data_IF_368607215751
#
_entry.id   IF_368607215751
#
_cell.length_a   1.000
_cell.length_b   1.000
_cell.length_c   1.000
_cell.angle_alpha   90.00
_cell.angle_beta   90.00
_cell.angle_gamma   90.00
#
_symmetry.space_group_name_H-M   'P 1'
#
loop_
_entity.id
_entity.type
_entity.pdbx_description
1 polymer ?
#
# COMPACT_ATOMS: atom_id res chain seq x y z
N UNK A 1 15.94 -72.55 20.14
CA UNK A 1 15.02 -72.58 19.19
C UNK A 1 13.68 -71.69 18.39
N UNK A 2 13.24 -71.90 19.44
CA UNK A 2 11.54 -71.29 19.64
C UNK A 2 11.71 -70.08 19.47
N UNK A 3 12.56 -69.32 20.89
CA UNK A 3 12.40 -67.67 20.20
C UNK A 3 12.73 -67.09 19.26
N UNK A 4 13.85 -67.91 18.68
CA UNK A 4 14.66 -67.29 17.08
C UNK A 4 13.41 -67.77 15.92
N UNK A 5 12.56 -68.38 16.09
CA UNK A 5 11.86 -69.13 15.05
C UNK A 5 10.17 -68.08 15.12
N UNK A 6 10.08 -67.76 16.74
CA UNK A 6 8.86 -66.85 16.62
C UNK A 6 9.73 -65.50 16.13
N UNK A 7 10.81 -64.88 16.43
CA UNK A 7 11.20 -63.86 15.94
C UNK A 7 11.63 -63.89 14.76
N UNK A 8 11.83 -64.72 13.80
CA UNK A 8 11.55 -64.89 12.25
C UNK A 8 10.10 -64.54 11.60
N UNK A 9 9.05 -65.35 12.47
CA UNK A 9 7.66 -65.56 11.62
C UNK A 9 7.52 -64.08 11.98
N UNK A 10 8.00 -63.33 13.21
CA UNK A 10 7.11 -61.66 13.67
C UNK A 10 7.71 -61.07 12.49
N UNK A 11 9.28 -61.02 12.37
CA UNK A 11 9.24 -60.59 11.15
C UNK A 11 9.48 -60.88 9.43
N UNK A 12 8.29 -62.04 9.19
CA UNK A 12 8.07 -61.98 8.04
C UNK A 12 6.54 -61.61 8.08
N UNK A 13 5.91 -61.42 8.84
CA UNK A 13 4.17 -60.80 9.20
C UNK A 13 4.69 -59.24 9.14
N UNK A 14 5.90 -58.56 9.89
CA UNK A 14 6.04 -56.90 9.68
C UNK A 14 6.65 -56.95 8.37
N UNK A 15 7.53 -57.47 8.06
CA UNK A 15 8.32 -56.88 6.21
C UNK A 15 6.98 -56.14 4.97
N UNK A 16 5.95 -57.01 4.85
CA UNK A 16 4.85 -56.91 4.01
C UNK A 16 4.23 -55.98 4.68
N UNK A 17 4.23 -55.49 6.03
CA UNK A 17 3.28 -54.26 6.66
C UNK A 17 4.53 -52.73 6.35
N UNK A 18 5.78 -53.02 6.95
CA UNK A 18 6.65 -52.47 6.70
C UNK A 18 6.92 -51.61 5.43
N UNK A 19 6.92 -52.43 4.36
CA UNK A 19 6.66 -51.92 3.03
C UNK A 19 5.29 -51.76 2.40
N UNK A 20 4.53 -51.56 3.35
CA UNK A 20 3.06 -51.37 2.08
C UNK A 20 3.17 -49.76 2.85
N UNK A 21 3.76 -49.52 4.40
CA UNK A 21 3.71 -48.25 5.61
C UNK A 21 4.56 -46.99 4.31
N UNK A 22 5.60 -47.92 4.26
CA UNK A 22 6.89 -46.96 3.26
C UNK A 22 6.37 -46.90 1.54
N UNK A 23 5.68 -47.75 1.35
CA UNK A 23 5.05 -47.27 0.14
C UNK A 23 3.65 -46.41 0.21
N UNK A 24 2.77 -46.41 1.05
CA UNK A 24 2.02 -45.19 1.24
C UNK A 24 2.37 -44.20 1.79
N UNK A 25 3.61 -43.79 2.62
CA UNK A 25 4.43 -42.81 3.08
C UNK A 25 5.28 -41.88 1.70
N UNK A 26 5.63 -42.88 0.23
CA UNK A 26 6.20 -42.33 -0.43
C UNK A 26 5.33 -41.93 -1.38
N UNK A 27 4.14 -42.45 -1.41
CA UNK A 27 2.76 -41.96 -1.79
C UNK A 27 2.33 -40.55 -1.56
N UNK A 28 2.36 -40.38 -0.18
CA UNK A 28 1.45 -39.03 0.28
C UNK A 28 2.86 -38.08 0.05
N UNK A 29 4.03 -38.22 0.45
CA UNK A 29 5.06 -37.39 -0.01
C UNK A 29 4.90 -36.62 -1.68
N UNK A 30 5.01 -37.85 -2.62
CA UNK A 30 4.65 -37.63 -3.94
C UNK A 30 3.23 -36.72 -4.06
N UNK A 31 2.59 -37.31 -3.71
CA UNK A 31 1.31 -36.38 -3.84
C UNK A 31 1.12 -34.98 -3.05
N UNK A 32 2.75 -34.67 -1.81
CA UNK A 32 2.10 -33.52 -1.53
C UNK A 32 3.46 -32.63 -2.72
N UNK A 33 3.86 -33.42 -3.04
CA UNK A 33 4.88 -32.70 -3.76
C UNK A 33 4.07 -32.06 -5.35
N UNK A 34 3.26 -32.91 -6.11
CA UNK A 34 2.63 -32.95 -7.03
C UNK A 34 1.77 -31.36 -6.80
N UNK A 35 0.85 -31.20 -5.22
CA UNK A 35 -0.43 -30.86 -5.31
C UNK A 35 0.90 -28.75 -5.08
N UNK A 36 1.90 -28.90 -4.45
CA UNK A 36 2.76 -27.97 -4.10
C UNK A 36 2.86 -27.84 -5.20
N UNK A 37 3.25 -28.56 -6.55
CA UNK A 37 3.64 -27.77 -7.96
C UNK A 37 2.78 -26.93 -8.42
N UNK A 38 1.25 -27.41 -8.57
CA UNK A 38 0.19 -26.62 -8.79
C UNK A 38 -0.01 -25.19 -8.01
N UNK A 39 0.07 -25.26 -6.62
CA UNK A 39 -0.19 -23.90 -5.94
C UNK A 39 1.35 -23.35 -6.23
N UNK A 40 1.84 -23.50 -6.09
CA UNK A 40 3.55 -22.99 -7.40
C UNK A 40 3.26 -21.96 -9.17
N UNK A 41 2.66 -23.03 -9.53
CA UNK A 41 2.15 -22.48 -10.80
C UNK A 41 1.45 -21.46 -10.97
N UNK A 42 0.12 -21.90 -9.75
CA UNK A 42 -0.66 -21.09 -9.93
C UNK A 42 -0.37 -19.61 -9.19
N UNK A 43 0.37 -19.22 -7.52
CA UNK A 43 0.87 -18.19 -8.01
C UNK A 43 1.82 -17.75 -9.11
N UNK A 44 2.30 -17.94 -9.65
CA UNK A 44 2.94 -18.04 -10.99
C UNK A 44 2.65 -17.39 -12.04
N UNK A 45 1.47 -17.80 -12.27
CA UNK A 45 0.31 -17.45 -13.28
C UNK A 45 -0.48 -16.04 -12.81
N UNK A 46 -0.92 -16.30 -11.33
CA UNK A 46 -1.42 -14.85 -10.77
C UNK A 46 -0.57 -13.99 -11.01
N UNK A 47 0.42 -13.79 -10.65
CA UNK A 47 1.65 -12.46 -11.19
C UNK A 47 1.62 -12.48 -12.39
N UNK A 48 2.12 -13.36 -13.52
CA UNK A 48 1.76 -12.80 -14.90
C UNK A 48 0.79 -12.36 -15.18
N UNK A 49 -0.79 -12.26 -14.81
CA UNK A 49 -1.91 -11.75 -14.76
C UNK A 49 -1.33 -10.18 -14.07
N UNK A 50 -1.19 -10.43 -12.96
CA UNK A 50 -1.58 -9.44 -12.42
C UNK A 50 -0.09 -8.34 -12.79
N UNK A 51 0.83 -8.69 -12.84
CA UNK A 51 2.36 -7.72 -13.44
C UNK A 51 2.73 -8.62 -14.10
N UNK A 52 2.21 -8.06 -15.44
CA UNK A 52 2.92 -8.89 -16.67
C UNK A 52 4.71 -8.63 -17.29
N UNK A 53 5.16 -9.49 -17.31
CA UNK A 53 6.58 -9.09 -17.75
C UNK A 53 6.79 -8.48 -18.77
N UNK A 54 5.76 -8.85 -19.67
CA UNK A 54 6.35 -8.05 -20.67
C UNK A 54 5.90 -6.24 -20.68
N UNK A 55 5.45 -5.46 -19.46
CA UNK A 55 4.97 -4.33 -19.22
C UNK A 55 3.34 -4.12 -19.55
N UNK A 56 2.54 -5.19 -20.10
CA UNK A 56 1.34 -4.93 -20.37
C UNK A 56 0.49 -4.47 -19.02
N UNK A 57 -0.90 -4.51 -19.70
CA UNK A 57 -1.95 -3.95 -18.62
C UNK A 57 -2.38 -5.39 -17.15
N UNK A 58 -2.33 -4.82 -15.89
CA UNK A 58 -2.69 -5.59 -15.13
C UNK A 58 -4.24 -6.57 -15.59
N UNK A 59 -4.43 -7.43 -15.93
CA UNK A 59 -5.60 -8.45 -16.30
C UNK A 59 -6.05 -8.61 -14.94
N UNK A 60 -7.30 -8.53 -14.87
CA UNK A 60 -8.48 -8.70 -13.70
C UNK A 60 -8.72 -10.14 -13.80
N UNK A 61 -7.61 -11.34 -12.76
CA UNK A 61 -8.02 -12.62 -13.07
C UNK A 61 -9.78 -12.73 -13.17
N UNK A 62 -10.12 -13.38 -13.90
CA UNK A 62 -11.40 -14.22 -13.76
C UNK A 62 -12.29 -13.19 -14.48
N UNK A 63 -12.04 -12.57 -14.82
CA UNK A 63 -13.04 -11.22 -15.79
C UNK A 63 -13.10 -11.80 -17.06
N UNK A 64 -14.97 -11.31 -17.72
CA UNK A 64 -14.87 -11.69 -18.86
C UNK A 64 -14.44 -11.21 -19.87
N UNK A 65 -14.01 -12.38 -20.84
CA UNK A 65 -13.21 -12.21 -22.04
C UNK A 65 -11.45 -12.99 -21.34
N UNK A 66 -11.08 -12.62 -20.92
CA UNK A 66 -9.70 -13.26 -19.92
C UNK A 66 -10.18 -14.41 -18.91
N UNK A 67 -10.19 -15.26 -19.91
CA UNK A 67 -11.15 -17.03 -20.13
C UNK A 67 -11.18 -17.41 -18.46
N UNK A 68 -12.24 -17.63 -18.53
CA UNK A 68 -12.84 -18.42 -17.09
C UNK A 68 -11.52 -19.77 -16.74
N UNK A 69 -11.84 -20.67 -18.08
CA UNK A 69 -11.01 -21.72 -17.97
C UNK A 69 -9.30 -21.59 -17.82
N UNK A 70 -8.87 -20.37 -17.33
CA UNK A 70 -7.78 -19.63 -17.00
C UNK A 70 -6.97 -20.55 -15.66
N UNK A 71 -8.66 -19.52 -15.02
CA UNK A 71 -8.72 -19.68 -13.11
C UNK A 71 -8.23 -21.24 -12.64
N UNK A 72 -8.77 -22.18 -13.67
CA UNK A 72 -8.36 -23.68 -13.29
C UNK A 72 -7.72 -24.17 -14.00
N UNK A 73 -6.47 -25.02 -14.12
CA UNK A 73 -5.39 -25.74 -14.72
C UNK A 73 -5.29 -27.33 -14.53
N UNK A 74 -4.96 -28.50 -15.51
CA UNK A 74 -4.17 -29.57 -15.53
C UNK A 74 -3.29 -29.39 -15.95
N UNK A 75 -2.32 -30.27 -15.72
CA UNK A 75 -1.05 -30.52 -16.07
C UNK A 75 -0.60 -31.82 -15.24
N UNK A 76 -0.23 -32.41 -16.45
CA UNK A 76 0.65 -34.14 -16.21
C UNK A 76 2.20 -33.82 -16.29
N UNK A 77 2.62 -34.44 -15.01
CA UNK A 77 3.70 -34.34 -14.60
C UNK A 77 4.41 -35.49 -14.69
N UNK A 78 3.89 -36.29 -15.42
CA UNK A 78 4.35 -37.82 -16.00
C UNK A 78 4.36 -39.23 -15.09
N UNK A 79 4.42 -40.60 -15.30
CA UNK A 79 4.16 -41.51 -14.09
C UNK A 79 2.74 -41.25 -13.56
N UNK A 80 1.78 -40.97 -14.39
CA UNK A 80 0.21 -41.18 -13.76
C UNK A 80 -0.07 -40.22 -12.75
N UNK A 81 0.93 -39.20 -12.89
CA UNK A 81 0.55 -37.60 -12.31
C UNK A 81 0.74 -37.13 -12.70
N UNK A 82 -0.83 -36.45 -12.32
CA UNK A 82 -0.74 -34.83 -12.88
C UNK A 82 -1.70 -33.91 -11.09
N UNK A 83 -1.57 -32.91 -12.05
CA UNK A 83 -2.38 -31.86 -10.60
C UNK A 83 -3.98 -30.78 -11.68
N UNK A 84 -4.56 -30.85 -10.55
CA UNK A 84 -5.11 -29.54 -10.98
C UNK A 84 -5.35 -28.44 -10.10
N UNK A 85 -5.43 -27.37 -10.43
CA UNK A 85 -5.32 -26.15 -9.31
C UNK A 85 -6.52 -25.56 -9.86
N UNK A 86 -7.27 -25.15 -8.97
CA UNK A 86 -8.33 -23.56 -9.42
C UNK A 86 -8.51 -22.51 -8.55
N UNK A 87 -8.80 -21.46 -8.67
CA UNK A 87 -8.98 -20.23 -7.98
C UNK A 87 -10.51 -20.33 -7.31
N UNK A 88 -10.53 -19.69 -5.94
CA UNK A 88 -11.31 -19.47 -5.49
C UNK A 88 -11.40 -17.97 -4.87
N UNK A 89 -12.13 -16.97 -5.48
CA UNK A 89 -11.95 -15.24 -5.17
C UNK A 89 -12.51 -15.66 -4.03
N UNK A 90 -12.33 -14.70 -2.91
CA UNK A 90 -12.95 -14.33 -1.57
C UNK A 90 -14.23 -14.02 -1.78
N UNK A 91 -15.32 -12.98 -0.87
CA UNK A 91 -16.73 -12.36 -1.05
C UNK A 91 -16.51 -10.94 -1.72
N UNK A 92 -15.07 -10.97 -1.66
CA UNK A 92 -14.29 -8.99 -1.84
C UNK A 92 -13.83 -8.90 -3.07
N UNK A 93 -13.30 -10.22 -3.69
CA UNK A 93 -12.86 -10.31 -4.84
C UNK A 93 -13.30 -10.28 -6.26
N UNK A 94 -13.24 -9.77 -7.19
CA UNK A 94 -14.13 -9.68 -8.54
C UNK A 94 -13.98 -11.68 -8.28
N UNK A 95 -14.84 -12.07 -9.69
CA UNK A 95 -16.20 -11.40 -9.21
C UNK A 95 -17.16 -11.37 -8.55
N UNK A 96 -16.87 -11.85 -7.01
CA UNK A 96 -18.07 -11.48 -6.69
C UNK A 96 -17.81 -10.60 -5.48
N UNK A 97 -17.16 -9.40 -5.76
CA UNK A 97 -16.76 -7.92 -5.00
C UNK A 97 -16.09 -7.33 -5.79
N UNK A 98 -15.73 -5.84 -4.93
CA UNK A 98 -14.99 -5.07 -6.29
C UNK A 98 -13.61 -4.44 -5.75
N UNK A 99 -13.16 -5.35 -4.45
CA UNK A 99 -12.16 -4.99 -3.88
C UNK A 99 -10.63 -4.92 -4.53
N UNK A 100 -10.13 -3.63 -4.40
CA UNK A 100 -9.17 -3.27 -5.36
C UNK A 100 -7.91 -4.67 -4.58
N UNK A 101 -7.76 -4.54 -3.73
CA UNK A 101 -7.04 -5.73 -2.79
C UNK A 101 -7.50 -7.04 -2.90
N UNK A 102 -7.09 -7.79 -4.45
CA UNK A 102 -7.61 -9.15 -4.81
C UNK A 102 -6.94 -10.07 -3.46
N UNK A 103 -7.80 -11.22 -3.18
CA UNK A 103 -7.79 -11.96 -2.04
C UNK A 103 -8.44 -13.19 -2.74
N UNK A 104 -7.52 -14.72 -3.26
CA UNK A 104 -7.64 -15.83 -3.75
C UNK A 104 -7.16 -17.11 -2.92
N UNK A 105 -8.21 -17.65 -2.50
CA UNK A 105 -7.68 -19.47 -2.22
C UNK A 105 -7.56 -20.34 -3.19
N UNK A 106 -6.09 -20.51 -3.42
CA UNK A 106 -5.56 -21.65 -4.15
C UNK A 106 -5.46 -22.60 -3.97
N UNK A 107 -6.64 -24.05 -4.96
CA UNK A 107 -6.78 -25.15 -4.50
C UNK A 107 -6.32 -26.25 -5.31
N UNK A 108 -5.23 -26.55 -4.78
CA UNK A 108 -4.10 -27.97 -5.56
C UNK A 108 -4.46 -29.06 -5.61
N UNK A 109 -4.77 -29.63 -6.24
CA UNK A 109 -5.55 -31.50 -6.15
C UNK A 109 -4.83 -32.46 -6.98
N UNK A 110 -3.75 -32.85 -6.54
CA UNK A 110 -2.72 -34.26 -6.66
C UNK A 110 -3.83 -35.10 -6.97
N UNK A 111 -3.70 -35.89 -8.40
CA UNK A 111 -3.89 -37.21 -8.99
C UNK A 111 -3.40 -38.00 -9.20
N UNK A 112 -3.36 -39.31 -9.38
CA UNK A 112 -2.55 -40.52 -9.95
C UNK A 112 -3.49 -41.31 -10.49
N UNK A 113 -3.34 -41.85 -11.41
CA UNK A 113 -4.01 -42.56 -12.55
C UNK A 113 -5.59 -41.96 -12.15
N UNK A 114 -5.81 -40.41 -12.42
CA UNK A 114 -7.25 -39.71 -12.20
C UNK A 114 -8.20 -39.96 -10.90
N UNK A 115 -7.21 -40.73 -9.74
CA UNK A 115 -7.59 -40.76 -8.51
C UNK A 115 -7.02 -39.45 -8.12
N UNK A 116 -7.97 -39.11 -7.05
CA UNK A 116 -7.54 -37.85 -6.12
C UNK A 116 -6.69 -38.52 -4.84
N UNK A 117 -5.25 -38.48 -4.68
CA UNK A 117 -4.59 -39.13 -3.64
C UNK A 117 -3.93 -37.42 -2.73
N UNK A 118 -4.03 -36.56 -3.01
CA UNK A 118 -4.35 -35.24 -1.87
C UNK A 118 -4.49 -33.89 -2.88
N UNK A 119 -5.44 -32.76 -1.15
CA UNK A 119 -5.18 -31.45 -1.84
C UNK A 119 -4.71 -30.34 -0.63
N UNK A 120 -3.76 -29.51 -1.48
CA UNK A 120 -3.14 -28.65 -1.00
C UNK A 120 -4.07 -26.96 -1.27
N UNK A 121 -4.40 -26.45 -0.14
CA UNK A 121 -4.73 -24.70 -0.10
C UNK A 121 -3.76 -23.75 0.32
N UNK A 122 -3.69 -22.91 -0.18
CA UNK A 122 -2.75 -21.45 -0.31
C UNK A 122 -3.99 -20.73 -0.25
N UNK A 123 -4.01 -19.69 0.69
CA UNK A 123 -4.62 -18.57 0.83
C UNK A 123 -3.78 -17.16 0.51
N UNK A 124 -3.98 -16.06 -0.82
CA UNK A 124 -2.86 -15.20 -1.75
C UNK A 124 -3.61 -14.15 -1.58
N UNK A 125 -2.85 -13.24 -0.83
CA UNK A 125 -3.53 -11.82 -1.44
C UNK A 125 -2.58 -11.02 -2.36
N UNK A 126 -2.74 -10.00 -3.00
CA UNK A 126 -2.23 -9.27 -3.44
C UNK A 126 -1.47 -8.33 -2.57
N UNK A 127 0.10 -8.10 -2.77
CA UNK A 127 0.67 -7.17 -1.99
C UNK A 127 0.08 -5.95 -2.20
N UNK A 128 -0.69 -5.33 -0.96
CA UNK A 128 -1.07 -4.14 -1.34
C UNK A 128 -0.30 -2.92 -0.90
N UNK A 129 -0.16 -1.94 -2.12
CA UNK A 129 0.79 -0.72 -2.03
C UNK A 129 0.38 0.16 -1.33
N UNK A 130 -1.13 0.00 -0.08
CA UNK A 130 -1.47 0.30 1.19
C UNK A 130 -0.51 0.03 2.28
N UNK A 131 0.04 -0.81 2.02
CA UNK A 131 1.23 -0.96 3.48
C UNK A 131 2.25 -0.37 3.42
N UNK A 132 2.63 0.91 2.24
CA UNK A 132 3.62 1.51 2.19
C UNK A 132 2.85 2.79 2.57
N UNK A 133 3.78 3.68 3.41
CA UNK A 133 3.72 5.10 3.61
C UNK A 133 4.05 5.91 2.64
N UNK A 134 4.99 5.66 2.21
CA UNK A 134 5.29 6.21 0.32
C UNK A 134 5.96 5.45 -0.59
N UNK A 135 5.99 5.12 -1.71
CA UNK A 135 6.52 4.58 -2.63
C UNK A 135 6.45 4.99 -3.60
N UNK A 136 7.87 4.82 -4.39
CA UNK A 136 8.65 5.95 -5.09
C UNK A 136 9.25 5.18 -6.44
N UNK A 137 8.97 5.19 -7.65
CA UNK A 137 9.10 4.67 -8.74
C UNK A 137 10.39 5.09 -9.13
N UNK A 138 10.38 6.40 -9.39
CA UNK A 138 11.65 7.15 -9.40
C UNK A 138 11.96 8.04 -8.76
N UNK A 139 13.31 8.73 -8.50
CA UNK A 139 13.48 9.82 -7.43
C UNK A 139 14.13 10.60 -8.10
N UNK A 140 13.15 12.07 -8.22
CA UNK A 140 13.81 13.28 -9.11
C UNK A 140 15.18 13.39 -8.16
N UNK A 141 15.87 13.51 -9.24
CA UNK A 141 17.36 13.80 -8.81
C UNK A 141 17.84 15.41 -7.85
N UNK A 142 16.77 16.50 -7.68
CA UNK A 142 16.49 17.36 -6.96
C UNK A 142 15.45 17.31 -5.62
N UNK A 143 15.08 16.09 -5.73
CA UNK A 143 13.91 15.70 -4.64
C UNK A 143 14.77 15.38 -3.72
N UNK A 144 14.61 15.29 -2.06
CA UNK A 144 14.82 15.60 -0.97
C UNK A 144 13.63 15.37 0.18
N UNK A 145 13.49 14.15 0.23
CA UNK A 145 12.43 13.45 2.39
C UNK A 145 13.14 14.55 2.83
N UNK A 146 12.20 15.55 3.42
CA UNK A 146 12.72 16.29 4.68
C UNK A 146 11.99 15.47 5.88
N UNK A 147 12.71 15.36 7.14
CA UNK A 147 12.03 14.97 7.95
C UNK A 147 12.03 16.55 9.11
N UNK A 148 11.25 16.77 9.94
CA UNK A 148 11.13 17.99 10.73
C UNK A 148 11.07 17.43 11.85
N UNK A 149 11.04 18.27 12.78
CA UNK A 149 11.14 17.98 14.88
C UNK A 149 9.61 18.03 15.14
N UNK A 150 8.97 18.61 13.99
CA UNK A 150 7.47 18.29 14.54
C UNK A 150 6.56 17.96 13.95
N UNK A 151 7.28 16.44 12.67
CA UNK A 151 6.46 16.25 11.84
C UNK A 151 6.12 14.69 12.34
N UNK A 152 4.72 14.33 12.93
CA UNK A 152 4.53 13.27 13.57
C UNK A 152 5.30 11.98 12.37
N UNK A 153 5.88 10.56 13.29
CA UNK A 153 6.74 9.52 12.44
C UNK A 153 5.42 8.95 11.74
N UNK A 154 6.38 8.66 10.54
CA UNK A 154 6.02 8.34 9.20
C UNK A 154 5.35 6.64 9.63
N UNK A 155 4.16 6.57 9.49
CA UNK A 155 2.84 5.62 10.28
C UNK A 155 3.52 4.24 9.32
N UNK A 156 4.13 3.96 8.27
CA UNK A 156 4.15 2.83 7.61
C UNK A 156 5.81 3.15 7.10
N UNK A 157 6.30 1.56 6.46
CA UNK A 157 7.39 1.73 5.87
C UNK A 157 7.44 2.15 4.38
N UNK A 158 8.42 3.04 3.78
CA UNK A 158 9.41 4.00 2.92
C UNK A 158 9.89 2.95 2.20
N UNK A 159 9.89 2.67 0.78
CA UNK A 159 10.44 2.52 -0.74
C UNK A 159 10.72 3.20 -1.48
N UNK A 160 11.89 2.73 -2.16
CA UNK A 160 12.40 3.65 -3.35
C UNK A 160 13.28 3.05 -4.76
N UNK A 161 12.22 2.99 -5.89
CA UNK A 161 12.62 2.08 -6.48
C UNK A 161 14.28 2.60 -7.41
N UNK A 162 14.79 3.94 -6.83
CA UNK A 162 15.86 4.43 -7.37
C UNK A 162 16.52 4.96 -6.07
N UNK A 163 17.76 5.81 -6.17
CA UNK A 163 18.13 6.12 -5.03
C UNK A 163 17.58 7.09 -4.35
N UNK A 164 17.10 6.78 -2.77
CA UNK A 164 17.03 8.15 -1.71
C UNK A 164 17.66 8.81 -1.26
N UNK A 165 17.21 10.18 -1.23
CA UNK A 165 17.47 11.48 -0.76
C UNK A 165 16.71 12.00 0.90
N UNK A 166 17.61 12.12 1.62
CA UNK A 166 17.39 12.14 3.24
C UNK A 166 17.90 14.26 3.64
N UNK A 167 16.78 14.84 3.61
CA UNK A 167 17.28 16.00 3.77
C UNK A 167 17.03 16.46 5.72
N UNK A 168 18.33 16.57 5.99
CA UNK A 168 18.47 16.94 7.47
C UNK A 168 18.65 18.38 7.44
N UNK A 169 17.34 19.30 8.20
CA UNK A 169 17.49 20.63 8.35
C UNK A 169 18.52 21.49 9.68
N UNK A 170 19.03 22.40 8.86
CA UNK A 170 20.09 23.08 10.29
C UNK A 170 18.99 23.95 10.95
N UNK A 171 19.15 23.17 12.63
CA UNK A 171 18.70 24.12 13.37
C UNK A 171 17.16 23.99 13.69
N UNK A 172 16.33 23.09 13.19
CA UNK A 172 15.13 22.36 13.53
C UNK A 172 15.59 20.98 13.68
N UNK A 173 15.12 20.29 14.82
CA UNK A 173 15.45 18.69 14.99
C UNK A 173 15.79 17.84 13.81
N UNK A 174 17.10 17.77 13.29
CA UNK A 174 17.38 16.21 13.99
C UNK A 174 18.58 16.18 14.35
N UNK A 175 19.61 17.14 14.39
CA UNK A 175 20.90 17.59 15.44
C UNK A 175 21.12 18.36 16.12
N UNK A 176 19.79 18.90 16.13
CA UNK A 176 20.24 19.73 17.80
C UNK A 176 19.08 20.35 18.69
N UNK A 177 18.40 19.58 18.67
CA UNK A 177 17.20 19.41 19.76
C UNK A 177 16.61 18.40 20.25
N UNK A 178 16.05 18.41 21.55
CA UNK A 178 15.23 17.12 22.03
C UNK A 178 13.82 16.93 21.51
N UNK A 179 13.59 15.76 20.73
CA UNK A 179 12.42 15.13 20.38
C UNK A 179 12.07 14.71 19.20
N UNK A 180 11.80 13.17 18.72
CA UNK A 180 12.18 12.69 17.38
C UNK A 180 11.49 13.03 16.58
N UNK A 181 12.24 13.13 15.47
CA UNK A 181 12.04 13.04 13.94
C UNK A 181 12.65 11.59 13.34
N UNK A 182 11.36 10.31 13.20
CA UNK A 182 11.69 8.83 13.05
C UNK A 182 10.88 8.20 12.19
N UNK A 183 11.51 7.62 11.66
CA UNK A 183 10.30 6.64 11.13
C UNK A 183 9.84 5.69 11.88
N UNK A 184 8.61 5.19 12.17
CA UNK A 184 8.00 4.28 12.97
C UNK A 184 8.35 2.61 12.27
N UNK A 185 8.70 2.68 10.88
CA UNK A 185 9.03 1.33 10.20
C UNK A 185 9.87 1.55 9.33
N UNK A 186 10.37 0.63 8.77
CA UNK A 186 11.78 0.47 7.54
C UNK A 186 11.57 1.30 6.60
N UNK A 187 13.07 2.02 6.41
CA UNK A 187 13.13 2.60 4.88
C UNK A 187 13.92 1.89 4.16
N UNK A 188 13.28 1.60 2.77
CA UNK A 188 14.19 0.87 1.90
C UNK A 188 14.68 1.69 0.28
N UNK A 189 15.72 0.96 -0.17
CA UNK A 189 15.81 1.52 -1.42
C UNK A 189 16.68 0.36 -1.91
N UNK A 190 16.42 0.32 -3.56
CA UNK A 190 16.91 -0.62 -4.72
C UNK A 190 18.02 0.37 -4.65
N UNK A 191 18.29 1.56 -5.61
CA UNK A 191 19.28 2.78 -5.44
C UNK A 191 20.32 2.57 -4.32
N UNK A 192 21.52 2.85 -5.00
CA UNK A 192 22.41 3.04 -4.03
C UNK A 192 23.65 4.01 -4.61
N UNK A 193 23.73 4.75 -3.49
CA UNK A 193 24.27 6.24 -3.44
C UNK A 193 25.85 5.79 -2.77
N UNK A 194 26.68 6.13 -4.11
CA UNK A 194 27.93 5.67 -4.15
C UNK A 194 28.93 5.94 -3.04
N UNK A 195 28.56 6.93 -2.20
CA UNK A 195 29.68 7.64 -1.58
C UNK A 195 29.03 7.50 0.73
N UNK A 196 28.58 6.91 0.74
CA UNK A 196 27.99 6.52 2.11
C UNK A 196 28.15 5.30 2.40
N UNK A 197 28.17 4.72 3.59
CA UNK A 197 28.28 3.37 4.46
C UNK A 197 27.07 2.73 4.27
N UNK A 198 26.14 3.37 4.17
CA UNK A 198 24.91 2.47 4.10
C UNK A 198 23.83 2.76 3.07
N UNK A 199 24.67 3.15 1.45
CA UNK A 199 23.99 3.16 0.23
C UNK A 199 23.14 4.46 0.73
N UNK A 200 22.81 5.05 1.20
CA UNK A 200 21.65 6.50 1.42
C UNK A 200 22.17 7.93 1.02
N UNK A 201 21.64 8.50 0.02
CA UNK A 201 22.24 10.16 0.56
C UNK A 201 21.62 11.02 1.58
N UNK A 202 22.36 11.51 1.98
CA UNK A 202 21.79 12.72 3.30
C UNK A 202 22.18 14.71 2.93
N UNK A 203 21.39 14.96 3.06
CA UNK A 203 21.62 16.36 2.26
C UNK A 203 21.31 17.44 3.77
N UNK A 204 22.10 18.51 3.55
CA UNK A 204 21.91 19.75 4.54
C UNK A 204 21.62 21.01 3.22
N UNK A 205 20.62 21.22 3.32
CA UNK A 205 19.81 22.56 2.72
C UNK A 205 20.65 22.79 1.34
N UNK A 206 21.49 22.34 1.11
CA UNK A 206 21.44 22.25 -0.59
C UNK A 206 22.50 20.66 -0.61
N UNK A 207 22.30 20.83 -2.09
CA UNK A 207 23.27 19.68 -2.75
C UNK A 207 24.60 19.42 -2.39
N UNK A 208 24.94 18.17 -1.69
CA UNK A 208 25.97 17.76 -1.61
C UNK A 208 26.67 18.15 -0.18
N UNK A 209 25.75 17.72 0.68
CA UNK A 209 25.97 17.66 2.55
C UNK A 209 27.29 17.41 2.56
N UNK A 210 28.63 17.94 2.54
CA UNK A 210 29.76 17.25 3.07
C UNK A 210 30.14 17.61 4.65
N UNK A 211 29.27 17.94 5.64
CA UNK A 211 30.15 18.19 7.13
C UNK A 211 29.66 16.93 7.62
N UNK A 212 30.63 16.41 8.11
CA UNK A 212 30.87 15.24 8.72
C UNK A 212 30.53 15.76 9.78
N UNK A 213 29.85 16.14 10.44
CA UNK A 213 29.11 16.30 11.88
C UNK A 213 27.48 15.97 12.03
N UNK A 214 26.98 16.06 10.64
CA UNK A 214 25.81 15.77 10.29
C UNK A 214 25.25 14.16 9.55
N UNK A 215 26.77 13.57 9.13
CA UNK A 215 26.36 12.51 8.19
C UNK A 215 25.87 11.42 9.47
N UNK A 216 25.09 10.45 9.37
CA UNK A 216 25.16 8.77 10.49
C UNK A 216 26.22 8.31 10.54
N UNK A 217 27.30 8.91 9.54
CA UNK A 217 28.47 7.97 9.52
C UNK A 217 30.10 8.67 9.29
N UNK A 218 30.92 8.35 9.68
CA UNK A 218 32.02 8.76 9.59
C UNK A 218 33.32 7.74 9.18
N UNK A 219 34.94 7.86 9.02
CA UNK A 219 35.43 7.01 8.20
C UNK A 219 36.17 6.11 9.18
N UNK A 220 35.47 5.78 10.47
CA UNK A 220 35.39 4.53 11.82
C UNK A 220 33.82 3.78 11.38
N UNK A 221 32.90 4.23 10.49
CA UNK A 221 31.83 3.69 9.90
C UNK A 221 30.67 4.50 10.67
N UNK A 222 29.52 3.81 10.65
CA UNK A 222 28.24 3.57 11.25
C UNK A 222 28.17 4.56 13.09
N UNK A 223 27.83 5.83 12.85
CA UNK A 223 27.97 6.05 14.18
C UNK A 223 26.32 5.89 14.73
N UNK A 224 26.18 4.59 15.33
CA UNK A 224 24.82 3.91 16.23
C UNK A 224 23.95 5.37 17.05
N UNK A 225 24.65 6.24 17.55
CA UNK A 225 23.58 7.05 18.26
C UNK A 225 23.23 8.03 17.43
N UNK A 226 23.15 7.83 16.20
CA UNK A 226 22.81 8.81 14.99
C UNK A 226 21.77 8.47 14.51
N UNK A 227 22.21 6.81 14.17
CA UNK A 227 20.93 6.02 13.56
C UNK A 227 19.78 5.54 14.28
N UNK A 228 20.12 5.70 16.01
CA UNK A 228 18.82 5.30 16.90
C UNK A 228 17.83 6.45 16.81
N UNK A 229 18.37 7.66 16.41
CA UNK A 229 17.21 8.93 16.35
C UNK A 229 16.67 9.11 15.30
N UNK A 230 17.00 7.86 14.04
CA UNK A 230 15.98 8.14 12.87
C UNK A 230 14.63 7.27 12.92
N UNK A 231 14.60 6.26 13.88
CA UNK A 231 13.59 5.45 13.68
C UNK A 231 13.19 4.32 15.05
N UNK A 232 11.97 3.62 15.26
CA UNK A 232 12.24 2.92 16.15
C UNK A 232 13.15 1.49 16.04
N UNK A 233 13.43 1.19 14.76
CA UNK A 233 14.66 0.13 14.36
C UNK A 233 16.49 0.33 14.10
N UNK A 234 16.55 1.77 14.23
CA UNK A 234 17.94 2.16 14.18
C UNK A 234 18.25 1.66 12.25
N UNK A 235 19.36 1.45 12.52
CA UNK A 235 20.63 0.97 11.05
C UNK A 235 19.72 -0.01 10.21
N UNK A 236 19.00 -1.22 11.16
CA UNK A 236 18.60 -2.15 10.82
C UNK A 236 17.03 -1.85 9.70
N UNK A 237 16.56 -1.09 10.08
CA UNK A 237 15.46 -0.26 9.60
C UNK A 237 15.76 0.66 7.87
N UNK A 238 17.33 0.83 7.74
CA UNK A 238 17.59 1.13 6.48
C UNK A 238 18.51 0.38 5.70
N UNK A 239 17.35 -0.42 4.57
CA UNK A 239 18.15 -1.14 3.89
C UNK A 239 18.37 -0.74 2.12
N UNK A 240 19.55 -0.89 1.89
CA UNK A 240 19.73 -0.83 0.77
C UNK A 240 19.77 -1.81 -0.42
N UNK A 241 20.36 -1.77 -1.33
CA UNK A 241 19.81 -3.00 -2.44
C UNK A 241 18.55 -3.80 -2.25
N UNK A 242 17.40 -3.43 -1.67
CA UNK A 242 16.14 -4.13 -1.64
C UNK A 242 15.58 -4.93 -3.22
N UNK A 243 14.63 -5.38 -3.45
CA UNK A 243 14.45 -6.19 -4.15
C UNK A 243 13.32 -4.47 -4.69
N UNK A 244 13.15 -4.43 -6.32
CA UNK A 244 12.18 -3.11 -6.47
C UNK A 244 10.90 -3.92 -6.74
N UNK A 245 10.19 -3.04 -5.74
CA UNK A 245 8.74 -3.00 -6.27
C UNK A 245 8.09 -2.43 -7.46
N UNK A 246 7.60 -3.81 -8.45
CA UNK A 246 6.85 -3.55 -9.26
C UNK A 246 5.77 -2.64 -9.34
N UNK A 247 5.37 -1.34 -9.82
CA UNK A 247 4.45 -0.54 -10.24
C UNK A 247 3.83 -0.94 -10.91
N UNK A 248 2.25 -0.62 -10.63
CA UNK A 248 1.10 -0.99 -11.97
C UNK A 248 1.46 -0.37 -13.51
N UNK A 249 1.30 -0.77 -14.48
CA UNK A 249 1.94 -0.17 -15.69
C UNK A 249 0.65 0.74 -16.25
N UNK A 250 -0.44 1.10 -15.80
CA UNK A 250 -1.37 2.32 -15.43
C UNK A 250 -1.39 2.17 -14.07
N UNK A 251 -2.49 3.51 -13.37
CA UNK A 251 -2.96 3.94 -12.49
C UNK A 251 -4.36 3.65 -12.47
N UNK A 252 -4.84 2.94 -13.61
CA UNK A 252 -6.55 2.78 -13.71
C UNK A 252 -7.37 2.11 -12.44
N UNK A 253 -6.64 1.48 -12.15
CA UNK A 253 -7.35 0.70 -10.94
C UNK A 253 -7.23 1.33 -9.49
N UNK A 254 -6.60 2.08 -9.29
CA UNK A 254 -6.12 3.29 -8.18
C UNK A 254 -7.02 4.17 -8.76
N UNK A 255 -7.43 5.15 -9.93
CA UNK A 255 -8.64 5.63 -10.39
C UNK A 255 -9.54 5.26 -9.99
N UNK A 256 -10.12 3.70 -10.38
CA UNK A 256 -11.78 3.87 -10.13
C UNK A 256 -11.80 3.17 -9.07
N UNK A 257 -10.55 2.85 -7.77
CA UNK A 257 -10.68 2.34 -6.47
C UNK A 257 -11.33 3.85 -5.61
N UNK A 258 -10.73 5.38 -6.42
CA UNK A 258 -11.23 6.42 -5.98
C UNK A 258 -12.50 6.82 -6.27
N UNK A 259 -12.89 6.84 -7.69
CA UNK A 259 -14.13 7.62 -8.25
C UNK A 259 -15.07 6.32 -8.25
N UNK A 260 -14.69 5.04 -8.19
CA UNK A 260 -15.94 3.98 -8.03
C UNK A 260 -15.71 3.20 -8.88
N UNK A 261 -15.62 1.59 -9.09
CA UNK A 261 -15.59 0.96 -10.09
C UNK A 261 -17.30 0.53 -10.67
N UNK A 262 -17.62 1.14 -12.12
CA UNK A 262 -18.40 0.38 -12.86
C UNK A 262 -19.59 1.51 -12.81
N UNK A 263 -19.36 2.47 -12.11
CA UNK A 263 -20.22 3.69 -11.54
C UNK A 263 -21.09 4.21 -12.86
N UNK A 264 -22.09 4.33 -12.56
CA UNK A 264 -23.08 5.23 -13.90
C UNK A 264 -22.56 6.92 -13.61
N UNK A 265 -22.15 6.89 -12.88
CA UNK A 265 -21.89 8.69 -12.50
C UNK A 265 -20.19 9.07 -13.60
N UNK A 266 -19.80 9.43 -14.65
CA UNK A 266 -18.78 9.92 -15.60
C UNK A 266 -17.83 10.85 -14.59
N UNK A 267 -16.90 10.28 -14.86
CA UNK A 267 -15.03 11.09 -14.11
C UNK A 267 -15.18 12.12 -14.30
N UNK A 268 -15.54 13.39 -13.36
CA UNK A 268 -15.27 14.64 -13.29
C UNK A 268 -14.57 15.04 -14.77
N UNK A 269 -14.67 16.11 -15.18
CA UNK A 269 -14.21 16.70 -16.79
C UNK A 269 -13.72 18.32 -15.50
N UNK A 270 -14.43 18.82 -14.49
CA UNK A 270 -14.11 20.17 -13.84
C UNK A 270 -12.66 19.99 -13.19
N UNK A 271 -11.84 20.60 -13.12
CA UNK A 271 -11.09 21.03 -12.62
C UNK A 271 -11.29 21.24 -10.83
N UNK A 272 -10.65 20.00 -9.65
CA UNK A 272 -11.29 20.34 -8.73
C UNK A 272 -11.21 18.79 -8.10
N UNK A 273 -11.63 19.08 -6.34
CA UNK A 273 -11.36 17.60 -5.36
C UNK A 273 -12.73 17.45 -5.45
N UNK A 274 -13.07 15.97 -5.79
CA UNK A 274 -14.42 15.11 -5.90
C UNK A 274 -14.55 14.15 -5.09
N UNK A 275 -15.42 13.47 -4.42
CA UNK A 275 -15.89 12.71 -4.17
C UNK A 275 -16.90 12.31 -4.48
N UNK A 276 -17.28 10.68 -4.30
CA UNK A 276 -18.13 9.57 -5.05
C UNK A 276 -18.49 9.14 -4.17
N UNK A 277 -19.69 8.56 -4.48
CA UNK A 277 -20.71 7.78 -3.69
C UNK A 277 -21.24 6.42 -4.72
N UNK A 278 -21.16 5.21 -4.11
CA UNK A 278 -21.23 4.20 -4.62
C UNK A 278 -22.10 3.25 -4.24
N UNK A 279 -23.05 2.61 -4.32
CA UNK A 279 -24.00 1.80 -3.87
C UNK A 279 -24.02 1.95 -2.46
N UNK A 280 -24.39 3.05 -1.89
CA UNK A 280 -24.22 3.87 -0.48
C UNK A 280 -22.98 3.74 0.51
N UNK A 281 -21.67 3.85 -0.67
CA UNK A 281 -20.50 3.57 0.39
C UNK A 281 -19.63 4.65 -0.29
N UNK A 282 -19.29 5.72 0.02
CA UNK A 282 -18.12 6.23 -0.04
C UNK A 282 -16.94 6.15 -0.68
N UNK A 283 -16.19 6.34 -1.95
CA UNK A 283 -14.93 5.71 -2.47
C UNK A 283 -14.17 6.49 -2.19
N UNK A 284 -12.51 6.68 -2.87
CA UNK A 284 -11.80 7.94 -2.43
C UNK A 284 -11.99 9.37 -3.04
N UNK A 285 -10.53 9.68 -3.23
CA UNK A 285 -10.98 10.93 -3.24
C UNK A 285 -10.37 11.37 -5.08
N UNK A 286 -10.76 12.08 -5.33
CA UNK A 286 -10.65 11.84 -7.13
C UNK A 286 -10.23 13.77 -7.46
N UNK A 287 -9.58 14.09 -7.95
CA UNK A 287 -8.46 14.99 -7.75
C UNK A 287 -8.22 15.35 -9.78
N UNK A 288 -9.50 16.11 -10.04
CA UNK A 288 -8.95 16.62 -11.32
C UNK A 288 -8.18 17.99 -11.94
N UNK A 289 -7.27 18.01 -12.54
CA UNK A 289 -6.41 18.88 -12.76
C UNK A 289 -4.80 19.06 -11.83
N UNK A 290 -4.47 19.67 -12.14
CA UNK A 290 -3.12 19.97 -11.14
C UNK A 290 -2.99 20.65 -9.71
N UNK A 291 -2.12 19.96 -9.04
CA UNK A 291 -2.45 19.89 -7.58
C UNK A 291 -0.82 21.06 -7.45
N UNK A 292 -0.88 22.30 -7.02
CA UNK A 292 0.29 22.94 -6.37
C UNK A 292 0.67 22.62 -5.03
N UNK A 293 -0.19 22.12 -4.18
CA UNK A 293 0.17 21.67 -2.65
C UNK A 293 -0.81 20.74 -2.31
N UNK A 294 0.02 19.72 -1.90
CA UNK A 294 -1.27 18.43 -0.78
C UNK A 294 -0.63 18.48 0.57
N UNK A 295 -0.74 19.00 1.51
CA UNK A 295 -0.82 18.76 2.90
C UNK A 295 -1.67 17.42 3.30
N UNK A 296 -1.02 16.49 3.80
CA UNK A 296 -1.32 15.24 4.42
C UNK A 296 -1.48 16.14 6.21
N UNK A 297 -2.85 15.17 6.92
CA UNK A 297 -2.58 15.50 8.14
C UNK A 297 -2.89 14.39 8.89
N UNK A 298 -2.73 14.57 10.55
CA UNK A 298 -3.79 13.84 11.59
C UNK A 298 -3.42 14.76 12.99
N UNK A 299 -5.28 15.10 13.13
CA UNK A 299 -5.07 15.92 14.34
C UNK A 299 -5.22 17.45 13.96
N UNK A 300 -5.37 18.13 14.98
CA UNK A 300 -5.36 19.74 15.22
C UNK A 300 -6.18 20.38 14.62
N UNK A 301 -6.12 21.74 14.52
CA UNK A 301 -7.54 22.69 14.78
C UNK A 301 -7.09 23.36 12.72
N UNK A 302 -8.04 24.00 12.19
CA UNK A 302 -8.10 24.44 11.41
C UNK A 302 -6.79 26.14 11.04
N UNK A 303 -6.50 26.41 10.13
CA UNK A 303 -5.40 27.50 10.17
C UNK A 303 -6.98 28.39 10.50
N UNK A 304 -6.28 29.29 11.17
CA UNK A 304 -7.15 30.65 11.72
C UNK A 304 -8.37 31.20 10.67
N UNK A 305 -9.51 30.78 11.28
CA UNK A 305 -11.11 31.48 11.10
C UNK A 305 -12.09 31.36 10.93
N UNK A 306 -13.20 31.89 10.62
CA UNK A 306 -14.78 31.81 11.64
C UNK A 306 -14.99 30.61 11.34
N UNK A 307 -15.54 29.72 12.28
CA UNK A 307 -16.39 28.13 12.14
C UNK A 307 -14.73 27.46 12.30
N UNK A 308 -14.03 27.51 13.48
CA UNK A 308 -13.14 26.80 13.71
C UNK A 308 -13.21 25.02 13.84
N UNK A 309 -13.19 24.43 13.27
CA UNK A 309 -13.00 23.11 13.48
C UNK A 309 -12.01 22.78 14.19
N UNK A 310 -12.15 21.54 15.48
CA UNK A 310 -11.34 20.88 16.24
C UNK A 310 -11.00 19.69 15.12
N UNK A 311 -10.09 19.43 14.55
CA UNK A 311 -10.26 17.91 13.71
C UNK A 311 -10.21 16.67 14.56
N UNK A 312 -10.41 16.68 16.03
CA UNK A 312 -9.64 15.73 16.95
C UNK A 312 -9.00 14.90 16.69
N UNK A 313 -8.44 13.71 16.75
CA UNK A 313 -7.58 12.59 16.55
C UNK A 313 -7.98 12.22 15.26
N UNK A 314 -8.70 12.53 14.06
CA UNK A 314 -8.46 12.24 12.60
C UNK A 314 -7.91 12.65 11.80
N UNK A 315 -7.67 12.00 10.60
CA UNK A 315 -6.88 12.44 9.59
C UNK A 315 -7.41 13.46 8.48
N UNK A 316 -6.90 13.96 7.55
CA UNK A 316 -7.22 14.55 6.61
C UNK A 316 -6.27 15.41 5.39
N UNK A 317 -7.07 15.41 4.50
CA UNK A 317 -6.04 15.79 3.76
C UNK A 317 -6.29 17.37 2.66
N UNK A 318 -5.51 18.00 2.98
CA UNK A 318 -5.31 19.36 2.34
C UNK A 318 -4.87 19.57 1.22
N UNK A 319 -5.73 19.96 -0.14
CA UNK A 319 -5.21 20.02 -1.27
C UNK A 319 -5.48 21.35 -2.19
N UNK A 320 -4.77 21.89 -2.38
CA UNK A 320 -4.36 23.21 -3.41
C UNK A 320 -4.31 22.90 -4.70
N UNK A 321 -5.29 23.59 -5.32
CA UNK A 321 -5.14 23.32 -6.39
C UNK A 321 -4.95 25.24 -7.29
N UNK A 322 -3.81 24.98 -8.09
CA UNK A 322 -3.61 25.99 -8.61
C UNK A 322 -4.96 27.19 -9.18
N UNK A 323 -4.93 28.18 -8.94
CA UNK A 323 -5.04 29.60 -9.05
C UNK A 323 -4.76 30.71 -9.09
N UNK A 324 -4.68 31.03 -10.23
CA UNK A 324 -4.00 33.00 -10.55
C UNK A 324 -2.60 33.30 -10.06
N UNK A 325 -2.17 32.21 -9.47
CA UNK A 325 -0.47 32.58 -8.57
C UNK A 325 -0.46 33.37 -7.46
N UNK A 326 -1.05 33.00 -6.68
CA UNK A 326 -0.92 33.71 -5.16
C UNK A 326 -1.19 32.40 -3.60
N UNK A 327 -1.39 31.19 -4.35
CA UNK A 327 -1.99 30.45 -3.18
C UNK A 327 -0.83 29.96 -2.38
N UNK A 328 -1.03 29.91 -1.43
CA UNK A 328 -0.37 28.98 0.05
C UNK A 328 -1.23 28.43 0.50
N UNK A 329 -1.38 26.96 0.77
CA UNK A 329 -2.08 26.16 1.51
C UNK A 329 -2.01 26.74 3.19
N UNK A 330 -1.65 27.88 3.36
CA UNK A 330 -1.90 28.63 4.53
C UNK A 330 -2.69 29.80 4.64
N UNK A 331 -3.33 30.39 3.04
CA UNK A 331 -4.47 31.30 2.77
C UNK A 331 -5.99 31.39 2.61
N UNK A 332 -6.14 29.81 3.20
CA UNK A 332 -7.64 29.27 3.04
C UNK A 332 -8.18 29.06 1.94
N UNK A 333 -7.70 28.63 0.84
CA UNK A 333 -8.37 28.77 -0.43
C UNK A 333 -8.43 27.58 -0.90
N UNK A 334 -7.74 26.21 0.25
CA UNK A 334 -7.36 24.63 -0.29
C UNK A 334 -8.98 23.85 -0.36
N UNK A 335 -9.22 22.61 -0.28
CA UNK A 335 -10.34 21.49 0.15
C UNK A 335 -9.66 20.74 0.82
N UNK A 336 -10.20 20.60 1.83
CA UNK A 336 -9.72 19.79 3.61
C UNK A 336 -10.61 18.50 3.25
N UNK A 337 -10.12 17.32 3.17
CA UNK A 337 -11.11 16.31 3.34
C UNK A 337 -11.08 15.45 4.47
N UNK A 338 -11.23 15.39 5.49
CA UNK A 338 -11.46 14.91 6.88
C UNK A 338 -12.03 13.26 6.84
N UNK A 339 -11.62 12.35 7.61
CA UNK A 339 -12.41 11.53 7.82
C UNK A 339 -12.06 10.96 9.02
N UNK A 340 -13.30 10.73 9.64
CA UNK A 340 -14.05 10.77 11.13
C UNK A 340 -13.47 9.47 11.89
N UNK A 341 -12.13 8.84 11.23
CA UNK A 341 -11.57 7.75 11.99
C UNK A 341 -11.84 7.35 13.93
N UNK A 342 -11.53 8.64 14.64
CA UNK A 342 -11.23 8.10 15.99
C UNK A 342 -12.06 9.30 16.73
N UNK A 343 -12.27 10.50 16.39
CA UNK A 343 -12.98 11.52 17.12
C UNK A 343 -14.24 12.10 16.66
N UNK A 344 -15.45 12.15 16.85
CA UNK A 344 -16.56 12.75 16.12
C UNK A 344 -15.92 14.53 16.47
N UNK A 345 -17.00 14.99 15.26
CA UNK A 345 -16.47 16.49 15.26
C UNK A 345 -17.62 17.45 15.12
N UNK A 346 -17.78 18.65 16.14
CA UNK A 346 -18.63 19.20 16.45
C UNK A 346 -18.54 20.35 15.64
N UNK A 347 -19.56 20.81 14.69
CA UNK A 347 -19.50 22.30 13.65
C UNK A 347 -20.45 22.88 14.69
N UNK A 348 -20.14 24.08 14.90
CA UNK A 348 -20.33 25.29 15.75
C UNK A 348 -21.70 25.55 14.88
N UNK A 349 -23.19 26.35 15.41
CA UNK A 349 -24.02 27.11 14.84
C UNK A 349 -23.45 28.21 13.86
N UNK A 350 -24.21 28.40 13.22
CA UNK A 350 -24.19 29.34 11.86
C UNK A 350 -22.64 28.67 10.43
N UNK A 351 -22.49 27.67 10.86
CA UNK A 351 -21.74 27.00 9.64
C UNK A 351 -22.77 26.51 8.66
N UNK A 352 -22.10 26.30 7.39
CA UNK A 352 -23.20 25.93 5.95
C UNK A 352 -22.58 24.32 6.12
N UNK A 353 -23.25 23.64 6.25
CA UNK A 353 -23.30 21.95 5.41
C UNK A 353 -24.10 21.56 4.52
N UNK A 354 -23.38 20.80 3.34
CA UNK A 354 -24.55 20.56 2.33
C UNK A 354 -25.40 21.58 1.69
N UNK A 355 -24.85 22.97 1.99
CA UNK A 355 -26.07 24.23 1.54
C UNK A 355 -26.71 24.83 2.53
N UNK A 356 -27.06 23.95 3.86
CA UNK A 356 -27.86 24.16 4.77
C UNK A 356 -27.05 24.77 5.75
N UNK A 357 -27.54 25.97 6.38
CA UNK A 357 -26.91 26.92 7.63
C UNK A 357 -27.14 26.27 9.18
N UNK A 358 -26.28 25.57 9.72
CA UNK A 358 -26.79 25.07 11.07
C UNK A 358 -27.33 25.72 12.07
N UNK A 359 -28.38 25.40 12.66
CA UNK A 359 -29.23 26.21 13.69
C UNK A 359 -28.41 26.25 14.98
N UNK A 360 -27.67 25.20 15.41
CA UNK A 360 -27.53 24.76 16.61
C UNK A 360 -26.01 24.25 16.56
N UNK A 361 -25.01 24.14 17.61
CA UNK A 361 -23.89 22.99 17.02
C UNK A 361 -24.31 21.49 16.73
N UNK A 362 -23.30 20.51 15.78
CA UNK A 362 -24.03 19.50 15.42
C UNK A 362 -22.89 18.67 15.28
N UNK A 363 -22.91 17.62 15.80
CA UNK A 363 -22.00 16.37 15.90
C UNK A 363 -22.40 15.56 15.19
N UNK A 364 -20.76 15.23 14.15
CA UNK A 364 -21.06 14.56 13.07
C UNK A 364 -20.23 13.16 13.84
N UNK A 365 -20.69 11.41 13.54
CA UNK A 365 -20.45 10.63 14.19
C UNK A 365 -18.72 10.19 14.00
N UNK A 366 -17.99 9.17 14.57
CA UNK A 366 -17.24 8.63 13.92
C UNK A 366 -17.73 7.85 12.82
N UNK A 367 -16.56 7.37 11.32
CA UNK A 367 -17.07 6.65 10.23
C UNK A 367 -17.90 7.09 9.37
N UNK A 368 -17.87 8.54 9.26
CA UNK A 368 -18.71 9.56 8.37
C UNK A 368 -17.19 10.31 7.92
N UNK A 369 -17.40 11.22 6.24
CA UNK A 369 -16.42 11.58 5.99
C UNK A 369 -16.65 13.18 6.19
N UNK A 370 -16.13 14.28 6.16
CA UNK A 370 -16.36 15.52 6.23
C UNK A 370 -15.05 16.47 5.24
N UNK A 371 -15.97 17.23 4.37
CA UNK A 371 -14.95 17.81 2.88
C UNK A 371 -14.98 19.23 3.21
N UNK A 372 -14.62 20.22 3.65
CA UNK A 372 -14.15 21.57 3.77
C UNK A 372 -13.87 22.39 2.41
N UNK A 373 -14.94 22.76 1.85
CA UNK A 373 -14.77 23.20 0.32
C UNK A 373 -13.90 24.73 0.86
N UNK A 374 -13.00 25.35 -0.73
CA UNK A 374 -12.13 26.40 -0.37
C UNK A 374 -12.80 27.88 0.00
N UNK A 375 -14.42 27.63 -0.67
CA UNK A 375 -15.11 29.09 0.43
C UNK A 375 -15.56 28.81 1.70
N UNK A 376 -15.17 27.66 2.30
CA UNK A 376 -15.24 26.79 3.70
C UNK A 376 -16.47 26.44 4.46
N UNK A 377 -17.28 26.27 3.15
CA UNK A 377 -18.61 25.17 3.08
C UNK A 377 -18.29 23.75 3.68
N UNK A 378 -19.02 23.44 4.11
CA UNK A 378 -18.90 21.66 4.63
C UNK A 378 -19.52 21.24 3.34
N UNK A 379 -19.35 19.72 3.24
CA UNK A 379 -19.94 18.83 2.81
C UNK A 379 -19.45 17.22 3.57
N UNK A 380 -21.01 16.63 3.80
CA UNK A 380 -21.13 15.57 4.88
C UNK A 380 -21.37 14.59 3.79
N UNK A 381 -20.68 13.17 4.28
CA UNK A 381 -21.15 12.25 3.87
C UNK A 381 -21.00 11.10 4.85
N UNK A 382 -22.07 10.13 4.86
CA UNK A 382 -22.39 9.02 5.87
C UNK A 382 -21.60 7.76 6.00
N UNK A 383 -20.40 8.14 5.73
CA UNK A 383 -19.40 6.88 4.83
C UNK A 383 -17.97 7.74 4.82
N UNK A 384 -17.48 7.14 5.76
CA UNK A 384 -15.70 6.61 5.49
C UNK A 384 -15.12 6.60 3.81
N UNK A 385 -14.13 7.16 3.84
CA UNK A 385 -13.33 6.83 2.71
C UNK A 385 -12.68 5.60 2.31
N UNK A 386 -12.32 4.91 0.91
CA UNK A 386 -11.23 4.01 1.26
C UNK A 386 -9.99 3.91 1.17
N UNK A 387 -9.35 5.36 1.42
CA UNK A 387 -7.90 5.70 1.50
C UNK A 387 -7.49 6.01 0.14
N UNK A 388 -8.17 5.67 -1.16
CA UNK A 388 -7.17 6.03 -1.89
C UNK A 388 -7.92 7.39 -2.75
N UNK A 389 -6.02 8.34 -2.97
CA UNK A 389 -6.07 9.64 -3.79
C UNK A 389 -5.62 9.13 -4.97
N UNK A 390 -6.75 9.68 -5.91
CA UNK A 390 -6.42 9.89 -7.30
C UNK A 390 -6.35 10.97 -7.70
N UNK A 391 -4.96 11.44 -8.43
CA UNK A 391 -4.48 12.86 -9.38
C UNK A 391 -4.50 12.54 -10.52
N UNK A 392 -5.38 13.45 -11.39
CA UNK A 392 -5.52 13.32 -12.71
C UNK A 392 -4.85 14.34 -12.82
N UNK A 393 -3.82 14.63 -13.15
CA UNK A 393 -2.47 15.92 -13.32
C UNK A 393 -1.35 15.74 -12.13
N UNK A 394 0.10 16.52 -12.21
CA UNK A 394 1.16 16.72 -11.53
C UNK A 394 0.49 17.15 -10.48
N UNK A 395 1.03 16.74 -9.31
CA UNK A 395 1.58 17.39 -8.26
C UNK A 395 2.96 18.18 -7.89
N UNK A 396 3.17 19.38 -7.13
CA UNK A 396 4.14 20.10 -7.62
C UNK A 396 4.79 19.74 -5.72
N UNK A 397 3.96 19.84 -5.08
CA UNK A 397 4.82 19.71 -3.62
C UNK A 397 3.28 18.64 -2.72
N UNK A 398 3.93 17.62 -1.70
CA UNK A 398 3.31 16.83 -1.15
C UNK A 398 4.03 16.99 -0.56
N UNK A 399 3.50 17.08 1.40
CA UNK A 399 4.07 17.02 2.86
C UNK A 399 3.20 16.77 3.56
N UNK A 400 3.35 17.09 4.69
CA UNK A 400 2.97 16.36 6.08
C UNK A 400 2.82 15.03 6.57
N UNK A 401 1.69 15.09 7.73
CA UNK A 401 2.04 13.21 8.15
C UNK A 401 0.46 12.65 7.53
N UNK A 402 0.84 11.25 6.85
CA UNK A 402 -0.02 10.64 6.41
C UNK A 402 -0.08 9.54 7.71
N UNK A 403 -1.39 9.39 8.22
CA UNK A 403 -2.15 8.92 9.11
C UNK A 403 -3.47 7.90 9.04
N UNK A 404 -3.46 6.98 8.66
CA UNK A 404 -4.10 6.00 8.07
C UNK A 404 -3.80 5.58 6.97
N UNK A 405 -5.03 4.78 6.49
CA UNK A 405 -4.61 3.69 5.18
C UNK A 405 -5.08 4.74 3.61
N UNK A 406 -3.33 5.35 3.34
CA UNK A 406 -3.74 6.20 2.39
C UNK A 406 -2.90 6.04 0.91
N UNK A 407 -2.96 5.88 0.04
CA UNK A 407 -2.44 5.68 -1.37
C UNK A 407 -2.58 6.76 -2.36
N UNK A 408 -2.03 7.52 -2.64
CA UNK A 408 -1.96 8.40 -3.54
C UNK A 408 -1.18 7.94 -4.91
N UNK A 409 -2.10 7.72 -5.68
CA UNK A 409 -1.66 7.83 -7.35
C UNK A 409 -1.65 8.93 -7.93
N UNK A 410 -0.12 9.28 -8.88
CA UNK A 410 -0.91 10.31 -9.61
C UNK A 410 -0.81 9.65 -11.00
N UNK A 411 -1.87 10.23 -12.28
CA UNK A 411 -1.67 9.89 -13.58
C UNK A 411 -0.58 10.57 -13.98
N UNK A 412 0.92 9.82 -14.27
CA UNK A 412 1.83 10.75 -14.74
C UNK A 412 1.23 10.74 -16.18
N UNK A 413 1.47 11.83 -17.20
CA UNK A 413 1.86 11.84 -18.53
C UNK A 413 3.05 10.87 -18.57
N UNK A 414 3.22 10.00 -19.39
CA UNK A 414 4.25 8.91 -20.46
C UNK A 414 5.28 10.13 -20.92
N UNK A 415 5.01 11.19 -20.89
CA UNK A 415 6.09 12.17 -22.00
C UNK A 415 6.88 12.91 -20.80
N UNK A 416 7.83 12.32 -19.50
CA UNK A 416 8.79 13.10 -19.05
C UNK A 416 9.96 12.51 -20.44
N UNK A 417 10.25 13.55 -20.96
CA UNK A 417 11.09 13.54 -22.05
C UNK A 417 12.76 13.26 -22.03
#
# INVERSE_FOLDING_TARGET
MLILFITASAFLVLLPTEHRAAQRSEMQTKGALVADAGVSEAIAWLRFQIDPPDGSDSNEPMASGVYPSESSRTKSMGDDWAYRWELVPDDQTYPNGSNPIRAYTIHSKAFRNGKLVREAKAEVIQKSLSYYDALYDNWPTNLVMGIRSNSAPTGGPVHVNDILQLWIKEGGSYWESDGDPKFAHGLTSTGVYSTGSDGFAYYKGNLSGTDGNYLPYDDDGPINTRYNRLASGGRDSMVSGAASVNLPSNTFSLRDAAWGFDTTEPLPSSTGVHLNEVSGALQGIYVNGYTEEMELGYGGSQPAGSGTANYGNNSWVKIEQSGDGLNSIDTHEAVTVITLDEDPITLPAGTVVNGETLGGATTYPVGTTLMRNADGEFEYHDSALNGVIYVNGDINDVWGVNKGRRTIAVESDADAD
#
